data_IF_076053820706
#
_entry.id   IF_076053820706
#
_cell.length_a   1.000
_cell.length_b   1.000
_cell.length_c   1.000
_cell.angle_alpha   90.00
_cell.angle_beta   90.00
_cell.angle_gamma   90.00
#
_symmetry.space_group_name_H-M   'P 1'
#
loop_
_entity.id
_entity.type
_entity.pdbx_description
1 polymer ?
#
# COMPACT_ATOMS: atom_id res chain seq x y z
N UNK A 1 -16.30 9.04 9.79
CA UNK A 1 -15.39 9.68 9.93
C UNK A 1 -15.19 10.21 8.48
N UNK A 2 -14.38 11.70 8.72
CA UNK A 2 -13.75 12.34 7.72
C UNK A 2 -12.37 11.61 7.39
N UNK A 3 -12.10 10.48 5.87
CA UNK A 3 -10.84 9.94 5.76
C UNK A 3 -10.36 10.69 4.67
N UNK A 4 -9.72 12.41 5.57
CA UNK A 4 -8.66 12.95 5.02
C UNK A 4 -7.37 12.57 4.20
N UNK A 5 -6.63 11.68 5.24
CA UNK A 5 -5.42 11.20 5.12
C UNK A 5 -5.81 10.15 3.59
N UNK A 6 -6.54 9.57 3.66
CA UNK A 6 -6.91 7.94 2.80
C UNK A 6 -6.51 8.79 1.28
N UNK A 7 -8.03 10.09 1.44
CA UNK A 7 -8.31 10.80 0.13
C UNK A 7 -6.93 11.48 -0.39
N UNK A 8 -6.00 12.64 0.59
CA UNK A 8 -4.84 12.68 0.13
C UNK A 8 -3.68 11.63 -0.63
N UNK A 9 -3.83 10.46 -0.15
CA UNK A 9 -2.82 9.44 -0.45
C UNK A 9 -3.28 9.18 -1.87
N UNK A 10 -4.56 8.64 -1.55
CA UNK A 10 -5.68 8.20 -2.59
C UNK A 10 -5.22 9.20 -4.30
N UNK A 11 -4.89 10.37 -3.90
CA UNK A 11 -4.75 11.60 -4.85
C UNK A 11 -2.96 11.26 -5.58
N UNK A 12 -2.38 10.94 -4.46
CA UNK A 12 -0.81 10.73 -4.67
C UNK A 12 -0.66 9.50 -5.41
N UNK A 13 -1.12 8.28 -5.06
CA UNK A 13 -1.24 7.17 -5.63
C UNK A 13 -1.92 7.20 -7.17
N UNK A 14 -2.95 8.30 -7.50
CA UNK A 14 -3.23 8.74 -8.67
C UNK A 14 -2.89 9.28 -9.56
N UNK A 15 -1.81 10.44 -8.96
CA UNK A 15 -1.00 11.47 -9.11
C UNK A 15 0.77 10.48 -10.09
N UNK A 16 0.69 9.88 -8.97
CA UNK A 16 2.08 9.28 -9.70
C UNK A 16 2.09 8.34 -10.65
N UNK A 17 0.51 7.75 -11.11
CA UNK A 17 0.77 6.23 -12.15
C UNK A 17 0.15 7.21 -12.82
N UNK A 18 0.00 8.78 -13.20
CA UNK A 18 -0.24 9.43 -14.48
C UNK A 18 0.44 10.14 -15.39
N UNK A 19 0.23 9.46 -16.62
CA UNK A 19 1.28 9.50 -17.85
C UNK A 19 2.17 8.35 -18.17
N UNK A 20 1.93 7.18 -16.78
CA UNK A 20 2.72 6.10 -17.51
C UNK A 20 2.04 5.07 -18.07
N UNK A 21 2.46 4.57 -18.96
CA UNK A 21 1.90 3.55 -20.27
C UNK A 21 1.69 2.08 -19.22
N UNK A 22 0.98 1.17 -19.57
CA UNK A 22 0.69 0.14 -18.87
C UNK A 22 0.07 -0.07 -17.04
N UNK A 23 0.50 1.05 -16.36
CA UNK A 23 0.47 1.80 -15.15
C UNK A 23 -0.91 1.90 -14.65
N UNK A 24 -1.74 1.49 -13.89
CA UNK A 24 -2.92 1.22 -13.16
C UNK A 24 -3.47 1.25 -11.60
N UNK A 25 -3.57 2.31 -10.88
CA UNK A 25 -3.80 2.36 -9.82
C UNK A 25 -5.29 1.82 -9.17
N UNK A 26 -5.81 0.97 -8.58
CA UNK A 26 -7.01 0.66 -7.91
C UNK A 26 -6.71 1.56 -6.60
N UNK A 27 -7.98 1.92 -5.96
CA UNK A 27 -8.19 2.34 -4.87
C UNK A 27 -9.40 2.27 -4.33
N UNK A 28 -9.17 1.36 -3.08
CA UNK A 28 -10.32 1.83 -1.86
C UNK A 28 -11.41 2.41 -1.69
N UNK A 29 -12.51 2.88 -1.72
CA UNK A 29 -13.62 3.67 -1.23
C UNK A 29 -12.82 5.15 -0.55
N UNK A 30 -12.10 4.37 0.39
CA UNK A 30 -11.88 6.04 1.86
C UNK A 30 -10.89 6.64 0.76
N UNK A 31 -9.66 6.37 -0.45
CA UNK A 31 -9.17 7.08 -0.68
C UNK A 31 -9.54 7.35 -2.41
N UNK A 32 -10.47 7.03 -2.48
CA UNK A 32 -10.82 7.52 -3.97
C UNK A 32 -12.48 8.28 -3.50
N UNK A 33 -12.68 9.35 -4.98
CA UNK A 33 -14.23 9.84 -4.81
C UNK A 33 -15.08 8.88 -4.31
N UNK A 34 -16.08 9.38 -3.51
CA UNK A 34 -17.20 8.07 -3.91
C UNK A 34 -18.16 8.31 -4.55
N UNK A 35 -17.83 6.80 -5.42
CA UNK A 35 -18.86 6.38 -6.28
C UNK A 35 -19.75 5.68 -6.17
N UNK A 36 -20.89 5.02 -6.45
CA UNK A 36 -22.04 4.25 -6.20
C UNK A 36 -21.36 2.89 -6.92
N UNK A 37 -20.65 1.81 -6.50
CA UNK A 37 -20.26 0.50 -6.57
C UNK A 37 -18.48 0.72 -6.16
N UNK A 38 -18.30 1.06 -5.21
CA UNK A 38 -17.30 0.70 -5.03
C UNK A 38 -16.55 -0.64 -4.03
N UNK A 39 -15.84 -1.46 -4.20
CA UNK A 39 -15.49 -2.54 -3.99
C UNK A 39 -14.11 -2.32 -3.15
N UNK A 40 -14.22 -3.57 -1.97
CA UNK A 40 -12.67 -3.38 -1.28
C UNK A 40 -11.87 -3.99 -2.12
N UNK A 41 -10.62 -3.84 -2.05
CA UNK A 41 -9.33 -4.29 -2.70
C UNK A 41 -8.58 -5.53 -1.82
N UNK A 42 -9.60 -6.69 -1.90
CA UNK A 42 -9.29 -8.32 -0.74
C UNK A 42 -8.04 -8.48 -1.26
N UNK A 43 -7.25 -9.12 -0.95
CA UNK A 43 -6.00 -10.11 -1.21
C UNK A 43 -6.47 -11.31 -0.39
N UNK A 44 -5.53 -12.18 -1.46
CA UNK A 44 -6.23 -14.06 -1.35
C UNK A 44 -5.07 -14.90 -1.47
N UNK A 45 -5.08 -15.87 -0.79
CA UNK A 45 -4.01 -16.70 -0.50
C UNK A 45 -3.89 -17.84 -1.44
N UNK A 46 -5.33 -17.50 -2.41
CA UNK A 46 -5.27 -18.85 -3.19
C UNK A 46 -5.87 -17.86 -4.80
N UNK A 47 -6.13 -18.70 -5.71
CA UNK A 47 -6.65 -18.44 -6.91
C UNK A 47 -8.77 -18.28 -6.55
N UNK A 48 -9.04 -19.06 -5.47
CA UNK A 48 -10.75 -19.27 -5.63
C UNK A 48 -11.05 -18.09 -4.42
N UNK A 49 -11.24 -16.87 -4.55
CA UNK A 49 -12.29 -16.21 -4.13
C UNK A 49 -13.38 -17.03 -2.98
N UNK A 50 -12.89 -16.50 -1.55
CA UNK A 50 -13.86 -16.72 -0.97
C UNK A 50 -13.23 -16.20 0.87
N UNK A 51 -14.12 -16.30 1.40
CA UNK A 51 -14.02 -16.02 2.90
C UNK A 51 -13.00 -16.99 3.71
N UNK A 52 -12.05 -17.69 3.10
CA UNK A 52 -11.63 -18.78 4.21
C UNK A 52 -10.15 -18.43 3.06
N UNK A 53 -9.93 -17.59 2.25
CA UNK A 53 -8.76 -17.51 1.41
C UNK A 53 -8.50 -16.03 1.97
N UNK A 54 -9.40 -15.47 1.57
CA UNK A 54 -9.32 -13.38 1.90
C UNK A 54 -8.41 -13.51 3.34
N UNK A 55 -7.51 -12.76 3.20
CA UNK A 55 -6.05 -12.46 4.36
C UNK A 55 -6.13 -10.84 4.76
N UNK A 56 -6.46 -9.97 3.78
CA UNK A 56 -6.66 -8.58 4.14
C UNK A 56 -7.07 -7.97 3.11
N UNK A 57 -7.56 -7.04 3.42
CA UNK A 57 -8.20 -5.69 2.21
C UNK A 57 -7.31 -4.53 2.32
N UNK A 58 -6.49 -4.16 1.61
CA UNK A 58 -5.72 -2.85 1.22
C UNK A 58 -6.58 -1.59 0.72
N UNK A 59 -5.79 -0.80 0.93
CA UNK A 59 -6.27 0.82 0.52
C UNK A 59 -5.60 1.44 -0.37
N UNK A 60 -4.72 0.96 -1.33
CA UNK A 60 -4.56 1.28 -2.91
C UNK A 60 -3.45 0.14 -3.19
N UNK A 61 -3.39 -0.40 -4.39
CA UNK A 61 -2.65 -1.19 -4.98
C UNK A 61 -2.46 0.22 -6.55
N UNK A 62 -0.94 -0.31 -7.27
CA UNK A 62 -0.75 -0.33 -8.63
C UNK A 62 -0.73 -1.16 -9.21
N UNK A 63 -1.07 -1.52 -10.34
CA UNK A 63 -0.83 -2.58 -11.27
C UNK A 63 -0.15 -2.21 -12.33
N UNK A 64 0.49 -3.05 -13.11
CA UNK A 64 1.88 -3.11 -14.06
C UNK A 64 1.27 -4.34 -15.07
N UNK A 65 0.86 -3.51 -16.23
CA UNK A 65 0.60 -4.33 -17.95
C UNK A 65 0.23 -3.61 -18.29
N UNK A 66 0.21 -4.19 -19.67
CA UNK A 66 -0.88 -3.32 -20.76
C UNK A 66 -1.43 -4.37 -21.63
N UNK A 67 -2.27 -5.59 -20.67
CA UNK A 67 -3.58 -6.04 -20.68
C UNK A 67 -4.13 -6.38 -19.50
N UNK A 68 -5.26 -6.85 -19.42
CA UNK A 68 -5.64 -7.60 -17.78
C UNK A 68 -5.27 -8.72 -17.74
N UNK A 69 -5.20 -9.59 -18.33
CA UNK A 69 -4.16 -10.86 -18.03
C UNK A 69 -2.74 -10.91 -17.99
N UNK A 70 -1.95 -9.93 -18.17
CA UNK A 70 -0.74 -9.41 -17.99
C UNK A 70 -0.52 -8.56 -16.98
N UNK A 71 -1.94 -8.63 -15.96
CA UNK A 71 -1.43 -7.37 -14.48
C UNK A 71 -0.83 -8.22 -13.60
N UNK A 72 0.25 -7.23 -12.90
CA UNK A 72 0.87 -8.02 -11.78
C UNK A 72 0.86 -6.34 -10.73
N UNK A 73 0.68 -6.98 -9.32
CA UNK A 73 0.66 -6.19 -8.15
C UNK A 73 2.52 -5.51 -8.20
N UNK A 74 2.41 -4.09 -8.82
CA UNK A 74 3.66 -3.45 -7.92
C UNK A 74 3.99 -2.98 -7.09
N UNK A 75 3.17 -2.38 -6.43
CA UNK A 75 2.65 -1.82 -5.21
C UNK A 75 1.60 -1.78 -4.39
N UNK A 76 1.50 -1.72 -3.45
CA UNK A 76 0.61 -1.96 -2.38
C UNK A 76 0.65 -0.80 -1.54
N UNK A 77 0.02 0.07 -1.07
CA UNK A 77 -0.51 0.97 -0.03
C UNK A 77 -1.61 0.54 1.03
N UNK A 78 -0.94 0.93 2.26
CA UNK A 78 -1.72 0.34 3.63
C UNK A 78 -1.61 2.16 4.50
N UNK A 79 -2.34 2.26 4.96
CA UNK A 79 -2.62 3.56 5.74
C UNK A 79 -3.40 3.29 7.34
N UNK A 80 -2.59 3.43 8.23
CA UNK A 80 -2.95 4.10 9.42
C UNK A 80 -3.39 4.93 10.21
N UNK A 81 -4.88 5.34 10.21
CA UNK A 81 -5.29 6.31 10.86
C UNK A 81 -4.87 6.21 12.75
N UNK A 82 -5.83 5.07 13.17
CA UNK A 82 -6.14 5.10 14.60
C UNK A 82 -5.31 4.25 15.16
N UNK A 83 -4.69 3.09 14.81
CA UNK A 83 -3.36 2.67 15.94
C UNK A 83 -2.30 2.24 15.02
N UNK A 84 -0.96 3.44 14.93
CA UNK A 84 0.01 3.34 14.54
C UNK A 84 1.14 2.71 15.56
N UNK A 85 0.82 1.44 15.93
CA UNK A 85 1.34 0.59 16.72
C UNK A 85 2.16 -0.36 16.57
N UNK A 86 3.47 -0.74 16.90
CA UNK A 86 4.03 -2.05 16.28
C UNK A 86 3.71 -3.20 15.52
N UNK A 87 2.98 -3.80 16.15
CA UNK A 87 1.69 -4.86 16.01
C UNK A 87 0.79 -4.31 15.10
N UNK A 88 0.10 -3.56 14.65
CA UNK A 88 -0.31 -3.20 13.38
C UNK A 88 0.72 -3.20 12.51
N UNK A 89 1.54 -2.22 12.31
CA UNK A 89 2.14 -2.00 11.83
C UNK A 89 3.05 -3.09 10.81
N UNK A 90 3.65 -4.13 11.35
CA UNK A 90 3.88 -5.63 11.33
C UNK A 90 3.00 -6.28 10.92
N UNK A 91 1.76 -6.14 11.31
CA UNK A 91 0.71 -7.52 11.31
C UNK A 91 0.45 -6.94 9.70
N UNK A 92 -0.35 -6.28 9.52
CA UNK A 92 -0.06 -5.26 8.04
C UNK A 92 0.38 -5.79 6.81
N UNK A 93 1.55 -5.19 7.04
CA UNK A 93 3.05 -5.90 6.28
C UNK A 93 3.09 -7.28 6.54
N UNK A 94 2.49 -8.26 7.69
CA UNK A 94 2.96 -9.72 7.49
C UNK A 94 1.49 -10.09 6.23
N UNK A 95 0.82 -9.98 6.93
CA UNK A 95 -0.62 -10.80 5.84
C UNK A 95 -0.89 -9.82 5.11
N UNK A 96 -0.35 -9.17 4.37
CA UNK A 96 -0.49 -8.57 2.66
C UNK A 96 0.48 -9.41 2.14
N UNK A 97 1.79 -9.53 2.69
CA UNK A 97 2.92 -10.49 2.01
C UNK A 97 2.71 -11.63 2.09
N UNK A 98 1.83 -12.40 2.85
CA UNK A 98 1.29 -13.42 2.64
C UNK A 98 0.57 -14.17 1.96
N UNK A 99 -0.52 -12.69 1.11
CA UNK A 99 -1.04 -13.01 0.27
C UNK A 99 -0.54 -12.93 -1.22
N UNK A 100 -1.16 -13.87 -1.83
CA UNK A 100 -0.54 -14.15 -3.47
C UNK A 100 -1.35 -13.45 -4.71
N UNK A 101 -2.85 -13.16 -4.38
CA UNK A 101 -3.67 -12.56 -5.62
C UNK A 101 -4.69 -11.33 -4.84
N UNK A 102 -4.60 -10.22 -5.54
CA UNK A 102 -5.65 -9.67 -6.05
C UNK A 102 -6.93 -10.50 -6.50
N UNK A 103 -7.33 -10.18 -6.55
CA UNK A 103 -9.08 -10.80 -7.09
C UNK A 103 -9.96 -9.57 -7.11
N UNK A 104 -10.31 -8.77 -7.86
CA UNK A 104 -11.60 -7.82 -7.99
C UNK A 104 -11.95 -7.59 -9.41
N UNK A 105 -13.65 -7.29 -9.33
CA UNK A 105 -14.50 -7.47 -10.49
C UNK A 105 -14.13 -6.36 -11.41
N UNK A 106 -13.58 -4.56 -11.23
CA UNK A 106 -12.66 -4.58 -12.08
C UNK A 106 -11.54 -5.10 -12.78
N UNK A 107 -11.12 -6.04 -12.35
CA UNK A 107 -10.17 -6.87 -13.44
C UNK A 107 -11.06 -8.36 -14.36
N UNK A 108 -11.82 -8.78 -13.99
CA UNK A 108 -12.83 -9.44 -14.37
C UNK A 108 -12.78 -10.89 -13.27
N UNK A 109 -12.62 -10.44 -12.09
CA UNK A 109 -12.61 -11.55 -11.12
C UNK A 109 -11.45 -12.58 -11.06
N UNK A 110 -10.20 -12.11 -12.16
CA UNK A 110 -9.28 -13.07 -12.26
C UNK A 110 -8.28 -12.88 -11.08
N UNK A 111 -7.13 -13.61 -10.88
CA UNK A 111 -6.61 -13.62 -10.09
C UNK A 111 -5.41 -12.76 -10.35
N UNK A 112 -4.75 -11.88 -9.79
CA UNK A 112 -3.66 -10.94 -10.41
C UNK A 112 -2.77 -11.16 -9.35
N UNK A 113 -1.38 -11.75 -10.04
CA UNK A 113 -0.33 -12.44 -9.13
C UNK A 113 0.88 -10.79 -8.32
N UNK A 114 1.07 -11.26 -7.42
CA UNK A 114 2.14 -10.20 -7.13
C UNK A 114 3.25 -10.16 -8.14
N UNK A 115 4.36 -8.74 -8.52
CA UNK A 115 5.31 -8.46 -8.97
C UNK A 115 6.73 -8.96 -8.63
N UNK A 116 7.25 -9.54 -9.19
CA UNK A 116 8.46 -10.55 -8.57
C UNK A 116 9.29 -9.15 -7.83
N UNK A 117 9.20 -7.95 -8.38
CA UNK A 117 9.89 -6.88 -7.84
C UNK A 117 8.75 -5.98 -6.74
N UNK A 118 7.45 -6.62 -6.13
CA UNK A 118 6.58 -5.76 -5.66
C UNK A 118 7.14 -5.07 -4.66
N UNK A 119 6.59 -3.73 -4.51
CA UNK A 119 6.83 -2.89 -3.14
C UNK A 119 5.40 -2.55 -1.87
N UNK A 120 5.59 -2.92 -0.89
CA UNK A 120 5.02 -2.32 0.05
C UNK A 120 5.33 -1.32 0.99
N UNK A 121 4.02 -0.17 0.91
CA UNK A 121 4.00 1.05 1.40
C UNK A 121 3.13 1.29 2.70
N UNK A 122 3.49 1.80 3.72
CA UNK A 122 2.82 2.41 5.04
C UNK A 122 2.91 3.43 5.34
N UNK A 123 1.37 3.89 5.11
CA UNK A 123 1.55 5.85 5.96
C UNK A 123 0.65 5.13 6.86
N UNK A 124 1.52 6.03 8.23
CA UNK A 124 1.24 6.42 9.60
C UNK A 124 0.63 7.86 9.75
N UNK A 125 -0.78 7.60 10.55
CA UNK A 125 -1.08 9.30 10.82
C UNK A 125 -0.14 9.80 12.13
N UNK A 126 -0.12 11.35 11.57
CA UNK A 126 0.37 11.87 12.91
C UNK A 126 -0.31 13.02 12.98
N UNK A 127 -1.87 12.88 13.32
CA UNK A 127 -2.82 13.90 13.68
C UNK A 127 -3.21 13.87 15.18
N UNK A 128 -3.02 12.41 15.62
CA UNK A 128 -3.12 12.09 16.96
C UNK A 128 -1.69 12.00 18.43
N UNK A 129 -0.94 12.38 16.93
CA UNK A 129 0.76 12.32 18.00
C UNK A 129 0.91 14.14 18.71
N UNK A 130 1.66 13.83 19.62
CA UNK A 130 2.04 15.36 20.49
C UNK A 130 3.55 15.39 19.80
N UNK A 131 3.73 15.66 18.76
CA UNK A 131 5.35 15.50 17.57
C UNK A 131 6.19 15.99 19.18
N UNK A 132 7.21 16.07 19.32
CA UNK A 132 8.34 16.41 20.20
C UNK A 132 8.06 15.73 21.56
N UNK A 133 7.03 14.83 21.76
CA UNK A 133 7.11 14.80 23.26
C UNK A 133 6.89 12.86 22.76
N UNK A 134 6.72 12.22 21.49
CA UNK A 134 6.36 10.87 21.51
C UNK A 134 7.82 10.34 20.57
N UNK A 135 8.12 9.09 21.39
CA UNK A 135 9.81 8.34 20.59
C UNK A 135 8.97 8.30 19.09
N UNK A 136 7.72 7.65 18.90
CA UNK A 136 7.21 6.79 17.74
C UNK A 136 8.20 7.10 16.43
N UNK A 137 8.30 8.37 15.84
CA UNK A 137 9.24 8.65 14.67
C UNK A 137 10.10 7.65 14.82
N UNK A 138 11.26 7.87 15.77
CA UNK A 138 12.31 6.85 16.26
C UNK A 138 11.84 5.45 15.99
N UNK A 139 10.81 4.84 16.86
CA UNK A 139 10.80 3.67 16.95
C UNK A 139 9.69 3.16 15.58
N UNK A 140 9.06 4.18 14.69
CA UNK A 140 9.11 3.83 13.47
C UNK A 140 10.04 3.71 12.09
N UNK A 141 10.95 4.18 12.33
CA UNK A 141 12.52 4.11 11.65
C UNK A 141 12.29 2.99 12.19
N UNK A 142 13.23 2.35 13.22
CA UNK A 142 13.46 1.48 13.75
C UNK A 142 12.69 0.08 13.18
N UNK A 143 11.34 -0.19 13.12
CA UNK A 143 10.61 -0.39 12.74
C UNK A 143 10.79 -1.08 11.30
N UNK A 144 11.09 -0.01 10.70
CA UNK A 144 10.73 0.26 9.06
C UNK A 144 12.54 -0.68 8.75
N UNK A 145 13.24 -0.27 8.98
CA UNK A 145 15.13 -0.95 8.86
C UNK A 145 14.69 -2.35 9.36
N UNK A 146 14.06 -2.78 10.66
CA UNK A 146 13.55 -4.03 11.10
C UNK A 146 13.11 -4.56 9.56
N UNK A 147 12.20 -4.32 9.41
CA UNK A 147 11.33 -4.75 8.50
C UNK A 147 12.17 -5.04 6.93
N UNK A 148 12.89 -3.81 6.56
CA UNK A 148 13.19 -3.72 4.89
C UNK A 148 14.41 -4.79 5.72
N UNK A 149 14.94 -5.81 6.66
CA UNK A 149 16.15 -6.38 7.15
C UNK A 149 15.62 -7.78 6.83
N UNK A 150 14.24 -7.85 7.10
CA UNK A 150 13.59 -8.88 7.09
C UNK A 150 13.50 -9.69 5.87
N UNK A 151 12.88 -8.45 5.00
CA UNK A 151 12.86 -8.64 3.25
C UNK A 151 14.08 -9.39 3.02
N UNK A 152 15.34 -8.82 3.23
CA UNK A 152 16.22 -8.83 2.76
C UNK A 152 17.40 -10.19 3.57
N UNK A 153 16.56 -10.83 4.48
CA UNK A 153 17.30 -12.19 5.08
C UNK A 153 16.63 -13.39 5.21
N UNK A 154 15.40 -12.88 5.49
CA UNK A 154 14.69 -13.70 6.02
C UNK A 154 13.91 -14.81 4.87
N UNK A 155 13.91 -16.11 4.70
CA UNK A 155 13.74 -16.84 3.63
C UNK A 155 12.38 -16.39 3.31
N UNK A 156 11.57 -16.92 4.72
CA UNK A 156 9.76 -16.66 4.66
C UNK A 156 8.92 -15.27 3.86
N UNK A 157 9.92 -14.25 4.11
CA UNK A 157 9.47 -12.77 3.42
C UNK A 157 10.09 -12.79 2.12
N UNK A 158 11.26 -13.68 1.62
CA UNK A 158 11.48 -13.71 0.58
C UNK A 158 10.48 -14.20 -0.78
N UNK A 159 10.10 -15.16 -0.38
CA UNK A 159 9.10 -15.85 -0.85
C UNK A 159 8.27 -15.45 -1.40
N UNK A 160 7.31 -13.89 -0.67
CA UNK A 160 6.55 -13.35 -1.13
C UNK A 160 6.35 -12.42 -2.32
N UNK A 161 7.51 -12.33 -2.99
CA UNK A 161 7.59 -11.18 -4.03
C UNK A 161 7.72 -9.93 -3.60
N UNK A 162 7.49 -9.64 -2.45
CA UNK A 162 7.51 -8.45 -1.77
C UNK A 162 9.19 -7.60 -1.65
N UNK A 163 9.78 -7.65 -2.36
CA UNK A 163 11.49 -6.71 -1.94
C UNK A 163 11.64 -5.36 -1.97
N UNK A 164 10.47 -4.39 -2.12
CA UNK A 164 10.50 -2.74 -1.80
C UNK A 164 9.72 -3.05 -0.29
N UNK A 165 10.13 -1.52 0.46
CA UNK A 165 9.16 -1.30 1.74
C UNK A 165 9.32 0.29 1.74
N UNK A 166 8.51 1.11 2.14
CA UNK A 166 8.53 2.35 2.42
C UNK A 166 7.64 2.54 3.64
N UNK A 167 8.36 2.98 4.60
CA UNK A 167 7.39 3.37 5.78
C UNK A 167 7.34 5.09 6.27
N UNK A 168 6.35 5.42 5.57
CA UNK A 168 5.90 7.26 5.74
C UNK A 168 5.26 7.24 6.94
N UNK A 169 5.47 8.80 7.14
CA UNK A 169 4.54 9.04 8.51
C UNK A 169 4.17 10.76 8.40
N UNK A 170 2.78 11.41 8.62
CA UNK A 170 2.89 12.73 8.34
C UNK A 170 0.91 12.65 8.45
N UNK A 171 0.26 14.35 8.69
CA UNK A 171 -1.05 14.27 8.22
C UNK A 171 -1.41 14.73 6.95
N UNK A 172 -2.31 14.89 7.21
CA UNK A 172 -2.97 15.63 5.40
C UNK A 172 -2.22 16.89 5.36
N UNK A 173 -2.04 17.46 5.89
CA UNK A 173 -1.38 18.93 5.44
C UNK A 173 0.35 18.50 4.86
N UNK A 174 0.71 17.52 6.11
CA UNK A 174 2.18 17.37 5.18
C UNK A 174 1.87 16.24 3.82
N UNK A 175 0.99 15.87 4.02
CA UNK A 175 0.85 15.39 2.32
C UNK A 175 -0.16 16.04 1.05
N UNK A 176 -0.61 16.86 1.75
CA UNK A 176 -1.21 18.22 0.82
C UNK A 176 -0.51 18.70 -0.09
N UNK A 177 -0.84 19.42 -0.90
CA UNK A 177 -0.70 19.87 -2.72
C UNK A 177 0.86 20.05 -2.38
N UNK A 178 1.55 21.37 -1.35
CA UNK A 178 2.40 21.69 -1.12
C UNK A 178 3.55 20.89 -0.03
N UNK A 179 3.03 19.77 0.31
CA UNK A 179 3.70 19.26 1.24
C UNK A 179 5.02 18.19 0.61
N UNK A 180 6.08 18.36 2.01
CA UNK A 180 7.26 17.70 1.01
C UNK A 180 6.83 16.25 1.22
N UNK A 181 6.30 15.83 1.98
CA UNK A 181 5.91 14.16 1.75
C UNK A 181 5.01 13.88 1.06
N UNK A 182 4.24 14.31 0.42
CA UNK A 182 3.42 13.88 -0.70
C UNK A 182 4.68 13.63 -2.07
N UNK A 183 5.92 15.03 -2.03
CA UNK A 183 6.79 14.47 -3.00
C UNK A 183 7.54 13.67 -3.14
N UNK A 184 7.96 13.13 -1.71
CA UNK A 184 8.72 12.40 -1.46
C UNK A 184 7.92 10.62 -2.02
N UNK A 185 6.77 10.32 -1.35
CA UNK A 185 6.14 9.38 -1.52
C UNK A 185 5.41 9.65 -3.10
N UNK A 186 4.96 10.83 -3.44
CA UNK A 186 5.11 10.39 -5.12
C UNK A 186 6.20 9.92 -5.74
N UNK A 187 7.31 10.44 -5.37
CA UNK A 187 8.69 9.92 -6.42
C UNK A 187 9.14 8.60 -6.18
N UNK A 188 8.91 8.42 -4.49
CA UNK A 188 9.24 6.38 -4.75
C UNK A 188 8.31 5.88 -5.11
N UNK A 189 6.80 6.40 -5.83
CA UNK A 189 6.09 5.19 -6.04
C UNK A 189 6.48 5.10 -7.57
N UNK A 190 6.81 6.81 -8.07
CA UNK A 190 7.33 6.09 -9.43
C UNK A 190 8.26 5.06 -9.80
N UNK A 191 9.44 5.65 -8.93
CA UNK A 191 10.46 5.08 -9.32
C UNK A 191 9.89 3.06 -8.31
N UNK A 192 9.02 2.69 -7.67
CA UNK A 192 8.95 1.30 -7.30
C UNK A 192 7.99 0.91 -8.63
N UNK A 193 7.45 1.73 -9.01
CA UNK A 193 6.85 1.39 -10.84
C UNK A 193 7.70 0.84 -11.83
N UNK A 194 8.58 1.68 -12.21
CA UNK A 194 9.67 1.68 -13.37
C UNK A 194 10.72 0.78 -12.70
N UNK A 195 11.43 -0.17 -11.56
CA UNK A 195 11.85 -0.95 -11.14
C UNK A 195 11.32 -2.62 -11.87
#
# INVERSE_FOLDING_TARGET
>A
MEHRLHQVIGDIVQEAAKGLSGVRPLLDPACGVPKAGHHNLPLFLSEEPSNATEICNVDAVILVGNRVEDYRIKVVVEIEEADVGPTKICGKFLTTTLAKYLIHEKLGDRPVPFDAAATFVQVLDTSGLKLGRSAKPRQWKNIEDAIKAAIRDTPLVKATGVTGYMLVHGNKDDFGRNGAKRRELMEFLRQAVER
#
